data_IF_356376144164
#
_entry.id   IF_356376144164
#
_cell.length_a   1.000
_cell.length_b   1.000
_cell.length_c   1.000
_cell.angle_alpha   90.00
_cell.angle_beta   90.00
_cell.angle_gamma   90.00
#
_symmetry.space_group_name_H-M   'P 1'
#
loop_
_entity.id
_entity.type
_entity.pdbx_description
1 polymer ?
#
# COMPACT_ATOMS: atom_id res chain seq x y z
N UNK A 1 -24.98 -1.63 12.62
CA UNK A 1 -23.52 -0.75 12.15
C UNK A 1 -24.45 -0.92 10.48
N UNK A 2 -24.06 0.49 10.39
CA UNK A 2 -24.17 0.67 9.24
C UNK A 2 -23.17 1.09 8.01
N UNK A 3 -22.84 0.44 7.26
CA UNK A 3 -22.43 -0.45 5.70
C UNK A 3 -22.37 0.73 5.07
N UNK A 4 -20.93 2.09 5.68
CA UNK A 4 -20.90 3.22 4.58
C UNK A 4 -20.39 2.96 3.63
N UNK A 5 -19.72 1.77 3.41
CA UNK A 5 -18.91 1.29 1.88
C UNK A 5 -19.58 0.91 1.45
N UNK A 6 -20.57 0.77 0.87
CA UNK A 6 -21.11 -0.07 -0.10
C UNK A 6 -20.44 -0.79 -1.07
N UNK A 7 -19.75 -1.33 -1.59
CA UNK A 7 -18.55 -1.40 -3.26
C UNK A 7 -19.90 -2.66 -3.58
N UNK A 8 -20.02 -1.85 -4.60
CA UNK A 8 -21.09 -2.50 -5.90
C UNK A 8 -20.19 -4.20 -6.45
N UNK A 9 -19.48 -3.94 -6.47
CA UNK A 9 -18.75 -5.03 -7.13
C UNK A 9 -17.62 -5.75 -6.24
N UNK A 10 -18.34 -6.31 -4.85
CA UNK A 10 -17.03 -7.04 -3.78
C UNK A 10 -16.41 -7.87 -4.37
N UNK A 11 -17.08 -9.01 -5.32
CA UNK A 11 -16.83 -10.05 -5.82
C UNK A 11 -15.45 -9.88 -7.00
N UNK A 12 -15.26 -9.04 -7.52
CA UNK A 12 -14.32 -8.21 -7.96
C UNK A 12 -12.78 -7.81 -7.83
N UNK A 13 -12.95 -7.28 -6.11
CA UNK A 13 -12.17 -6.74 -5.63
C UNK A 13 -11.19 -7.61 -4.69
N UNK A 14 -10.02 -7.90 -4.43
CA UNK A 14 -9.53 -8.82 -3.85
C UNK A 14 -9.89 -8.71 -2.45
N UNK A 15 -9.18 -10.43 -1.98
CA UNK A 15 -9.55 -10.64 -0.92
C UNK A 15 -9.22 -9.70 0.32
N UNK A 16 -8.30 -8.97 -0.07
CA UNK A 16 -7.31 -8.30 1.44
C UNK A 16 -7.54 -6.53 1.51
N UNK A 17 -8.32 -6.60 0.04
CA UNK A 17 -8.42 -4.97 0.10
C UNK A 17 -10.12 -5.14 0.75
N UNK A 18 -10.86 -6.26 0.57
CA UNK A 18 -12.49 -6.39 0.71
C UNK A 18 -11.99 -6.73 2.47
N UNK A 19 -11.34 -7.32 2.99
CA UNK A 19 -10.84 -7.75 5.02
C UNK A 19 -10.52 -6.36 5.52
N UNK A 20 -9.67 -5.37 4.76
CA UNK A 20 -9.01 -4.66 5.01
C UNK A 20 -10.24 -3.33 5.27
N UNK A 21 -11.06 -3.13 4.26
CA UNK A 21 -12.17 -2.52 4.25
C UNK A 21 -13.27 -2.95 5.58
N UNK A 22 -13.39 -4.00 5.62
CA UNK A 22 -14.92 -4.15 6.54
C UNK A 22 -13.82 -4.24 8.26
N UNK A 23 -12.48 -4.72 8.27
CA UNK A 23 -12.21 -4.89 9.43
C UNK A 23 -11.52 -3.32 10.13
N UNK A 24 -11.17 -2.39 9.26
CA UNK A 24 -10.12 -0.78 9.34
C UNK A 24 -11.32 0.14 8.34
N UNK A 25 -11.55 0.11 7.39
CA UNK A 25 -11.82 1.30 6.89
C UNK A 25 -13.60 1.40 6.85
N UNK A 26 -14.48 1.04 7.34
CA UNK A 26 -15.91 0.95 7.72
C UNK A 26 -15.90 0.73 9.38
N UNK A 27 -15.06 0.82 9.97
CA UNK A 27 -14.79 0.89 11.61
C UNK A 27 -14.51 1.94 12.19
N UNK A 28 -14.12 3.38 11.14
CA UNK A 28 -13.70 4.02 11.13
C UNK A 28 -14.30 5.46 10.86
N UNK A 29 -15.69 5.12 10.09
CA UNK A 29 -16.58 6.35 9.61
C UNK A 29 -15.55 6.82 8.21
N UNK A 30 -14.70 6.20 7.92
CA UNK A 30 -14.29 7.16 6.43
C UNK A 30 -15.13 6.84 5.49
N UNK A 31 -15.02 7.26 3.95
CA UNK A 31 -15.73 7.35 3.16
C UNK A 31 -15.05 7.02 1.74
N UNK A 32 -14.88 5.57 1.76
CA UNK A 32 -14.62 4.59 0.70
C UNK A 32 -14.36 4.67 -0.15
N UNK A 33 -14.44 5.28 -1.79
CA UNK A 33 -14.93 5.25 -3.26
C UNK A 33 -14.75 3.69 -3.02
N UNK A 34 -15.57 3.35 -4.66
CA UNK A 34 -15.28 1.87 -5.00
C UNK A 34 -14.23 2.04 -5.38
N UNK A 35 -13.07 0.84 -5.30
CA UNK A 35 -11.97 0.70 -6.33
C UNK A 35 -11.88 0.68 -7.74
N UNK A 36 -11.09 1.23 -8.56
CA UNK A 36 -10.93 0.85 -9.87
C UNK A 36 -9.89 0.28 -10.04
N UNK A 37 -10.01 -0.67 -10.89
CA UNK A 37 -8.29 -1.87 -11.00
C UNK A 37 -7.70 -1.14 -11.91
N UNK A 38 -6.40 -1.35 -11.54
CA UNK A 38 -5.39 -0.82 -12.34
C UNK A 38 -5.09 -2.06 -13.48
N UNK A 39 -4.87 -2.35 -15.21
CA UNK A 39 -4.77 -3.35 -15.87
C UNK A 39 -3.45 -3.46 -15.23
N UNK A 40 -2.65 -2.85 -15.64
CA UNK A 40 -1.10 -2.63 -15.48
C UNK A 40 -0.46 -3.29 -14.34
N UNK A 41 -0.96 -3.26 -13.03
CA UNK A 41 -0.99 -3.55 -11.77
C UNK A 41 -1.82 -4.61 -11.22
N UNK A 42 -2.53 -5.43 -12.50
CA UNK A 42 -3.39 -6.58 -12.10
C UNK A 42 -2.67 -7.69 -11.27
N UNK A 43 -1.22 -7.83 -11.35
CA UNK A 43 -0.24 -8.84 -10.67
C UNK A 43 -0.33 -8.56 -9.61
N UNK A 44 -0.29 -7.41 -9.14
CA UNK A 44 -0.37 -6.65 -7.71
C UNK A 44 -1.58 -6.33 -6.74
N UNK A 45 -2.56 -7.09 -7.47
CA UNK A 45 -4.11 -6.43 -7.20
C UNK A 45 -3.74 -4.74 -7.03
N UNK A 46 -3.81 -4.45 -8.24
CA UNK A 46 -3.47 -2.79 -8.08
C UNK A 46 -5.01 -2.04 -8.57
N UNK A 47 -5.33 -1.73 -7.51
CA UNK A 47 -6.63 -0.38 -7.68
C UNK A 47 -6.45 1.10 -7.15
N UNK A 48 -7.05 2.05 -7.22
CA UNK A 48 -7.55 3.55 -7.22
C UNK A 48 -8.61 3.68 -6.46
N UNK A 49 -8.17 4.18 -5.62
CA UNK A 49 -10.02 4.69 -4.78
C UNK A 49 -9.45 6.36 -4.08
N UNK A 50 -10.80 6.82 -3.57
CA UNK A 50 -10.46 7.54 -2.55
C UNK A 50 -10.66 7.15 -1.09
N UNK A 51 -10.02 7.28 -0.11
CA UNK A 51 -10.29 7.19 1.40
C UNK A 51 -10.22 8.58 2.11
N UNK A 52 -11.88 8.93 2.15
CA UNK A 52 -12.27 10.26 2.14
C UNK A 52 -11.69 11.28 1.06
N UNK A 53 -10.80 12.31 1.40
CA UNK A 53 -10.43 13.12 0.31
C UNK A 53 -8.64 12.75 0.05
N UNK A 54 -8.27 11.23 0.25
CA UNK A 54 -7.19 11.16 -0.13
C UNK A 54 -7.33 10.15 -1.20
N UNK A 55 -6.47 10.55 -2.32
CA UNK A 55 -6.21 8.89 -3.64
C UNK A 55 -5.30 8.20 -2.93
N UNK A 56 -5.95 7.48 -3.19
CA UNK A 56 -4.64 6.12 -2.60
C UNK A 56 -4.08 5.57 -4.02
N UNK A 57 -3.34 4.73 -3.82
CA UNK A 57 -2.51 3.92 -5.13
C UNK A 57 -2.29 2.46 -4.33
N UNK A 58 -3.58 1.44 -4.18
CA UNK A 58 -3.54 0.26 -3.36
C UNK A 58 -2.40 -0.84 -4.33
N UNK A 59 -2.08 -1.85 -3.47
CA UNK A 59 -1.00 -2.75 -4.12
C UNK A 59 -1.05 -4.09 -3.28
N UNK A 60 -0.87 -5.32 -3.59
CA UNK A 60 -0.76 -6.35 -2.72
C UNK A 60 1.21 -6.65 -3.31
N UNK A 61 1.55 -7.02 -1.95
CA UNK A 61 3.37 -7.72 -1.97
C UNK A 61 3.39 -8.32 -2.14
N UNK A 62 3.61 -9.90 -2.95
CA UNK A 62 4.23 -10.65 -2.53
C UNK A 62 5.48 -11.83 -2.12
N UNK A 63 5.33 -12.33 -1.38
CA UNK A 63 6.48 -13.49 -0.89
C UNK A 63 7.46 -13.90 -2.03
N UNK A 64 8.17 -14.01 -1.45
CA UNK A 64 9.38 -15.02 -2.50
C UNK A 64 10.02 -15.66 -1.99
N UNK A 65 10.31 -16.72 -2.57
CA UNK A 65 11.22 -17.73 -1.72
C UNK A 65 12.43 -17.65 -1.39
N UNK A 66 12.75 -16.89 -1.85
CA UNK A 66 14.32 -16.66 -1.95
C UNK A 66 15.21 -15.66 -0.69
N UNK A 67 13.99 -14.40 -0.92
CA UNK A 67 14.75 -13.28 -0.41
C UNK A 67 13.85 -12.91 0.88
N UNK A 68 14.06 -12.25 2.09
CA UNK A 68 12.81 -11.92 3.02
C UNK A 68 12.72 -10.29 2.84
N UNK A 69 11.73 -9.92 3.17
CA UNK A 69 10.90 -8.85 2.70
C UNK A 69 9.30 -9.76 1.46
N UNK A 70 8.48 -8.84 1.43
CA UNK A 70 7.27 -9.04 0.03
C UNK A 70 7.94 -7.98 -0.78
N UNK A 71 7.93 -8.42 -2.33
CA UNK A 71 8.01 -7.73 -3.62
C UNK A 71 6.70 -6.74 -3.65
N UNK A 72 6.79 -5.58 -4.05
CA UNK A 72 5.90 -5.26 -4.86
C UNK A 72 6.20 -4.28 -5.92
N UNK A 73 5.15 -3.59 -6.99
CA UNK A 73 5.96 -2.97 -8.33
C UNK A 73 5.13 -1.36 -7.96
N UNK A 74 5.73 -0.70 -8.13
CA UNK A 74 5.30 0.62 -7.95
C UNK A 74 6.03 1.43 -9.53
N UNK A 75 5.46 1.29 -10.19
CA UNK A 75 5.46 2.55 -11.91
C UNK A 75 4.15 2.07 -12.12
N UNK A 76 4.65 3.22 -13.43
CA UNK A 76 3.51 3.24 -14.66
C UNK A 76 3.93 3.35 -16.19
N UNK A 77 2.98 3.48 -16.95
CA UNK A 77 3.74 3.52 -18.38
C UNK A 77 3.91 4.70 -18.69
N UNK A 78 4.59 5.99 -19.46
CA UNK A 78 4.68 7.15 -19.77
C UNK A 78 3.95 7.25 -21.44
N UNK A 79 3.70 8.54 -21.72
CA UNK A 79 2.99 8.76 -23.07
C UNK A 79 3.64 7.92 -24.36
N UNK A 80 5.11 7.63 -23.84
CA UNK A 80 5.68 6.56 -24.87
C UNK A 80 5.14 4.66 -24.95
N UNK A 81 4.64 4.81 -23.51
CA UNK A 81 4.56 3.10 -23.42
C UNK A 81 5.50 2.87 -22.55
N UNK A 82 6.81 3.74 -22.18
CA UNK A 82 7.81 3.07 -21.03
C UNK A 82 7.41 2.67 -19.83
N UNK A 83 7.90 2.10 -19.22
CA UNK A 83 7.82 1.60 -17.89
C UNK A 83 8.74 2.67 -16.87
N UNK A 84 7.99 3.42 -16.21
CA UNK A 84 9.01 3.99 -15.04
C UNK A 84 8.92 4.39 -14.36
N UNK A 85 8.86 4.59 -12.98
CA UNK A 85 8.63 4.79 -11.32
C UNK A 85 7.86 5.82 -11.72
N UNK A 86 6.73 5.81 -10.59
CA UNK A 86 5.84 7.19 -10.08
C UNK A 86 6.61 8.14 -10.02
N UNK A 87 6.26 9.35 -10.46
CA UNK A 87 6.70 10.62 -9.89
C UNK A 87 6.03 11.30 -9.06
N UNK A 88 6.67 11.98 -8.28
CA UNK A 88 6.22 13.29 -7.47
C UNK A 88 4.93 13.91 -7.81
N UNK A 89 4.70 14.13 -8.96
CA UNK A 89 4.05 15.12 -9.41
C UNK A 89 2.52 13.98 -9.52
N UNK A 90 2.23 12.63 -9.56
CA UNK A 90 1.43 12.30 -9.39
C UNK A 90 0.31 12.57 -8.57
N UNK A 91 -0.75 11.56 -9.00
CA UNK A 91 -1.96 12.57 -8.34
C UNK A 91 -1.88 12.18 -7.06
N UNK A 92 -1.85 10.34 -7.04
CA UNK A 92 -2.28 9.98 -5.34
C UNK A 92 -1.19 10.56 -4.24
N UNK A 93 -1.67 10.60 -3.25
CA UNK A 93 -1.73 11.55 -1.95
C UNK A 93 -0.59 10.16 -1.18
N UNK A 94 -1.00 8.78 -1.29
CA UNK A 94 -0.84 7.73 -0.50
C UNK A 94 -0.70 6.11 -1.45
N UNK A 95 0.30 5.47 -0.99
CA UNK A 95 0.12 4.20 -1.51
C UNK A 95 0.15 2.96 -0.31
N UNK A 96 -0.82 2.50 -0.42
CA UNK A 96 -0.95 1.59 0.82
C UNK A 96 -0.60 -0.24 -0.06
N UNK A 97 -0.15 -0.52 0.94
CA UNK A 97 0.01 -1.94 0.52
C UNK A 97 0.01 -2.76 1.33
N UNK A 98 -1.06 -4.09 1.26
CA UNK A 98 -1.26 -5.23 1.91
C UNK A 98 0.35 -6.19 1.91
N UNK A 99 0.25 -6.78 3.01
CA UNK A 99 1.49 -7.87 2.97
C UNK A 99 0.61 -9.01 3.71
N UNK A 100 0.85 -10.38 3.63
CA UNK A 100 0.14 -11.77 4.22
C UNK A 100 1.37 -12.33 4.60
N UNK A 101 1.49 -13.47 5.72
CA UNK A 101 2.55 -14.36 5.91
C UNK A 101 1.63 -15.51 7.19
N UNK A 102 1.25 -16.23 6.39
CA UNK A 102 0.25 -17.32 7.30
C UNK A 102 -0.87 -16.91 7.43
N UNK A 103 -1.36 -16.75 8.89
CA UNK A 103 -2.30 -15.74 9.48
C UNK A 103 -2.03 -14.46 9.68
N UNK A 104 -0.73 -13.76 9.69
CA UNK A 104 -0.67 -12.29 9.82
C UNK A 104 -0.83 -11.76 8.43
N UNK A 105 -1.14 -10.71 8.81
CA UNK A 105 -1.95 -9.73 7.82
C UNK A 105 -2.02 -8.04 8.33
N UNK A 106 -1.40 -7.27 7.58
CA UNK A 106 -1.20 -6.12 7.14
C UNK A 106 -1.12 -4.79 6.68
N UNK A 107 -0.68 -3.62 6.79
CA UNK A 107 -0.63 -2.87 5.33
C UNK A 107 0.46 -1.69 6.20
N UNK A 108 0.72 -1.69 4.99
CA UNK A 108 2.00 -0.30 5.03
C UNK A 108 1.11 0.78 4.20
N UNK A 109 0.82 2.08 5.01
CA UNK A 109 0.51 3.06 4.68
C UNK A 109 1.40 4.22 4.18
N UNK A 110 2.14 4.76 2.89
CA UNK A 110 3.17 5.41 3.03
C UNK A 110 2.42 6.48 2.52
N UNK A 111 2.82 7.58 2.89
CA UNK A 111 2.49 9.00 2.48
C UNK A 111 3.64 9.42 1.32
N UNK A 112 2.79 10.07 0.04
CA UNK A 112 3.85 10.37 -0.67
C UNK A 112 5.28 11.03 -0.50
N UNK A 113 5.17 11.73 0.72
CA UNK A 113 6.34 12.58 0.71
C UNK A 113 7.67 11.55 0.61
N UNK A 114 7.29 10.51 1.93
CA UNK A 114 8.00 9.26 2.63
C UNK A 114 8.41 8.40 1.19
N UNK A 115 8.06 8.47 0.48
CA UNK A 115 8.18 7.96 -0.85
C UNK A 115 8.99 8.34 -1.40
N UNK A 116 9.15 9.93 -1.59
CA UNK A 116 9.96 10.64 -2.51
C UNK A 116 11.39 10.47 -1.54
N UNK A 117 11.28 10.95 -0.27
CA UNK A 117 12.23 10.78 0.62
C UNK A 117 13.83 9.76 0.54
N UNK A 118 12.62 8.09 0.75
CA UNK A 118 13.79 7.35 0.06
C UNK A 118 13.96 6.54 -0.97
N UNK A 119 13.85 7.40 -2.06
CA UNK A 119 13.87 7.40 -3.72
C UNK A 119 13.52 6.50 -4.29
N UNK A 120 12.00 6.28 -3.91
CA UNK A 120 11.43 5.32 -4.31
C UNK A 120 10.53 5.88 -5.64
N UNK A 121 10.48 7.21 -5.18
CA UNK A 121 9.20 8.04 -6.46
C UNK A 121 10.48 8.87 -6.89
N UNK A 122 9.95 9.39 -8.41
CA UNK A 122 11.24 10.32 -8.88
C UNK A 122 10.70 11.30 -8.52
N UNK A 123 11.86 12.15 -9.13
CA UNK A 123 11.29 13.74 -9.23
C UNK A 123 12.11 14.02 -10.81
N UNK A 124 12.16 15.56 -11.15
CA UNK A 124 12.45 15.72 -13.00
C UNK A 124 13.86 15.26 -12.79
N UNK A 125 14.54 15.56 -11.69
CA UNK A 125 16.30 15.14 -12.04
C UNK A 125 16.89 13.87 -11.50
N UNK A 126 15.70 12.74 -10.98
CA UNK A 126 16.37 11.69 -10.00
C UNK A 126 15.52 10.88 -10.19
N UNK A 127 15.93 9.59 -10.95
CA UNK A 127 14.31 8.74 -11.46
C UNK A 127 14.67 7.63 -10.14
N UNK A 128 13.26 7.48 -9.57
CA UNK A 128 12.86 6.72 -8.63
C UNK A 128 13.04 4.98 -8.66
N UNK A 129 12.25 3.97 -8.28
CA UNK A 129 12.19 2.54 -8.66
C UNK A 129 10.95 2.06 -8.52
N UNK A 130 11.10 1.35 -9.74
CA UNK A 130 9.74 0.74 -10.18
C UNK A 130 9.18 -0.30 -9.37
N UNK A 131 10.06 -1.40 -8.48
CA UNK A 131 9.96 -2.23 -8.11
C UNK A 131 10.60 -1.30 -6.27
N UNK A 132 9.89 -2.26 -4.79
CA UNK A 132 10.53 -2.05 -3.81
C UNK A 132 10.30 -3.51 -2.75
N UNK A 133 10.69 -3.66 -2.16
CA UNK A 133 10.81 -4.53 -0.88
C UNK A 133 10.08 -3.85 0.15
N UNK A 134 9.16 -4.35 1.08
CA UNK A 134 8.31 -3.95 2.21
C UNK A 134 8.65 -5.26 3.03
N UNK A 135 8.82 -4.44 4.64
CA UNK A 135 9.51 -6.02 5.67
C UNK A 135 8.61 -5.65 6.62
N UNK A 136 7.43 -6.39 6.79
CA UNK A 136 6.41 -6.38 8.09
C UNK A 136 7.16 -6.66 9.43
N UNK A 137 6.72 -6.40 10.29
CA UNK A 137 6.99 -6.63 11.74
C UNK A 137 7.26 -8.14 11.91
N UNK A 138 6.87 -9.28 11.03
CA UNK A 138 7.05 -10.72 11.38
C UNK A 138 7.98 -11.05 10.31
N UNK A 139 9.03 -10.23 9.41
CA UNK A 139 9.83 -11.02 8.67
C UNK A 139 11.69 -9.99 9.45
N UNK A 140 12.51 -11.32 9.73
CA UNK A 140 13.77 -11.40 9.41
C UNK A 140 14.53 -10.67 9.36
N UNK A 141 15.04 -9.60 9.01
CA UNK A 141 16.10 -8.59 8.14
C UNK A 141 17.71 -9.07 8.77
N UNK A 142 18.11 -9.63 8.08
CA UNK A 142 19.35 -10.05 8.06
C UNK A 142 20.44 -9.29 7.76
N UNK A 143 20.19 -8.71 5.88
CA UNK A 143 21.10 -7.73 5.71
C UNK A 143 20.65 -5.96 6.86
N UNK A 144 21.74 -5.08 6.47
CA UNK A 144 22.13 -4.03 6.80
C UNK A 144 20.74 -3.14 6.26
N UNK A 145 20.97 -3.20 4.95
CA UNK A 145 20.29 -2.45 3.87
C UNK A 145 18.76 -2.87 4.13
N UNK A 146 18.39 -4.39 4.48
CA UNK A 146 16.90 -4.52 4.98
C UNK A 146 16.34 -4.01 6.35
N UNK A 147 17.39 -4.31 6.94
CA UNK A 147 17.07 -3.87 8.98
C UNK A 147 17.15 -1.82 8.73
N UNK A 148 17.79 -1.59 8.08
CA UNK A 148 17.44 0.48 7.34
C UNK A 148 16.58 0.61 7.41
N UNK A 149 15.76 -0.62 6.11
CA UNK A 149 14.26 0.01 5.15
C UNK A 149 13.15 -0.86 6.18
N UNK A 150 13.56 -1.58 6.71
CA UNK A 150 12.28 -2.18 7.98
C UNK A 150 12.30 -0.84 8.91
N UNK A 151 13.49 -0.25 9.32
CA UNK A 151 13.39 0.85 10.46
C UNK A 151 12.23 1.77 10.41
N UNK A 152 12.45 2.26 8.85
CA UNK A 152 11.43 3.21 8.95
C UNK A 152 10.62 3.07 8.54
N UNK A 153 9.90 2.04 7.32
CA UNK A 153 8.53 0.92 7.07
C UNK A 153 7.62 0.86 8.15
N UNK A 154 8.21 0.05 9.53
CA UNK A 154 7.64 0.13 10.43
C UNK A 154 6.58 1.03 11.01
N UNK A 155 7.51 2.25 10.75
CA UNK A 155 6.38 3.82 11.39
C UNK A 155 5.46 3.88 10.53
N UNK A 156 4.90 3.40 9.47
CA UNK A 156 3.81 3.34 8.84
C UNK A 156 3.02 2.02 8.30
N UNK A 157 3.21 1.76 9.52
CA UNK A 157 2.85 -0.06 9.44
C UNK A 157 1.55 -0.28 10.21
N UNK A 158 0.39 -0.89 9.79
CA UNK A 158 -0.52 -1.24 10.44
C UNK A 158 -0.75 -2.86 10.30
N UNK A 159 -0.77 -3.79 11.44
CA UNK A 159 -1.06 -4.78 11.45
C UNK A 159 -2.81 -4.88 11.69
N UNK A 160 -3.46 -5.85 11.02
CA UNK A 160 -4.50 -5.64 10.53
C UNK A 160 -5.11 -7.36 11.71
N UNK A 161 -5.93 -7.02 12.67
CA UNK A 161 -6.52 -7.99 13.45
C UNK A 161 -8.17 -8.19 13.45
N UNK A 162 -8.95 -9.07 13.92
CA UNK A 162 -10.23 -9.04 14.34
C UNK A 162 -10.52 -8.11 15.40
N UNK A 163 -9.73 -7.40 16.38
CA UNK A 163 -9.64 -6.14 17.05
C UNK A 163 -9.04 -5.56 16.86
N UNK A 164 -9.36 -4.46 16.11
CA UNK A 164 -8.77 -3.31 15.36
C UNK A 164 -8.14 -2.27 16.27
N UNK A 165 -7.30 -1.83 16.46
CA UNK A 165 -6.68 -0.75 17.17
C UNK A 165 -6.86 0.15 16.26
N UNK A 166 -7.89 0.69 16.55
CA UNK A 166 -8.70 2.52 16.06
C UNK A 166 -7.69 3.52 16.38
N UNK A 167 -6.93 3.82 17.20
CA UNK A 167 -6.51 5.03 17.50
C UNK A 167 -4.61 5.15 16.44
N UNK A 168 -4.00 3.75 16.18
CA UNK A 168 -2.92 3.65 15.80
C UNK A 168 -3.10 3.50 14.27
N UNK A 169 -4.07 3.46 13.44
CA UNK A 169 -4.63 3.25 12.16
C UNK A 169 -4.71 4.95 11.88
N UNK A 170 -5.40 5.42 12.63
CA UNK A 170 -5.87 6.93 11.70
C UNK A 170 -4.48 7.72 12.05
N UNK A 171 -3.76 7.87 13.18
CA UNK A 171 -2.29 8.26 12.98
C UNK A 171 -1.45 8.18 11.76
N UNK A 172 -2.05 7.39 11.02
CA UNK A 172 -1.29 7.04 9.21
C UNK A 172 -1.14 7.90 8.73
N UNK A 173 -2.45 8.59 8.20
CA UNK A 173 -2.96 9.50 7.32
C UNK A 173 -3.13 11.23 7.79
N UNK A 174 -2.84 11.36 8.95
CA UNK A 174 -1.76 12.65 9.48
C UNK A 174 -0.60 13.05 9.64
N UNK A 175 0.73 12.24 9.00
CA UNK A 175 1.91 12.57 9.15
C UNK A 175 2.21 13.37 7.91
#
# INVERSE_FOLDING_TARGET
MIIKNHWVNQKSISKDLNLAKELVYDSFDFHCSEPEGITESAEYNGYQFYLDKKLICYREAKTTPIKTGQFVTLWKRNKSGIIEPFDFSDEFDFVIISVRKENMFGQFVFPKSILLEKGIFSTKTKEGKRATRVYPPWDETTSVQAQKTQKWQLRYFYEIKPKADLETFNKLFQS
#
